data_IF_687877882745
#
_entry.id   IF_687877882745
#
_cell.length_a   1.000
_cell.length_b   1.000
_cell.length_c   1.000
_cell.angle_alpha   90.00
_cell.angle_beta   90.00
_cell.angle_gamma   90.00
#
_symmetry.space_group_name_H-M   'P 1'
#
loop_
_entity.id
_entity.type
_entity.pdbx_description
1 polymer ?
#
# COMPACT_ATOMS: atom_id res chain seq x y z
N UNK A 1 -10.82 -0.07 16.85
CA UNK A 1 -9.56 0.50 16.87
C UNK A 1 -8.98 -0.21 16.01
N UNK A 2 -8.62 0.09 14.43
CA UNK A 2 -8.43 -1.08 13.58
C UNK A 2 -7.19 -1.00 13.81
N UNK A 3 -6.59 -2.52 13.61
CA UNK A 3 -5.41 -3.00 14.23
C UNK A 3 -4.73 -3.32 12.85
N UNK A 4 -3.83 -3.19 11.79
CA UNK A 4 -2.87 -4.02 11.36
C UNK A 4 -3.88 -4.72 10.15
N UNK A 5 -4.43 -3.80 9.08
CA UNK A 5 -4.63 -4.26 7.72
C UNK A 5 -3.77 -4.16 6.44
N UNK A 6 -2.98 -3.83 6.35
CA UNK A 6 -1.88 -3.32 5.53
C UNK A 6 -1.20 -4.56 4.91
N UNK A 7 -0.69 -4.80 6.04
CA UNK A 7 0.15 -6.50 5.97
C UNK A 7 -0.43 -7.82 5.29
N UNK A 8 -1.79 -7.99 5.54
CA UNK A 8 -2.63 -8.87 5.74
C UNK A 8 -2.76 -9.14 4.20
N UNK A 9 -3.61 -7.69 3.78
CA UNK A 9 -4.05 -6.98 2.35
C UNK A 9 -2.91 -7.20 1.39
N UNK A 10 -1.72 -6.95 1.65
CA UNK A 10 -0.76 -7.08 0.73
C UNK A 10 -0.33 -8.38 0.46
N UNK A 11 -0.22 -9.30 1.48
CA UNK A 11 -0.24 -10.33 0.79
C UNK A 11 -0.95 -11.48 0.70
N UNK A 12 -2.57 -11.23 0.68
CA UNK A 12 -3.56 -11.36 0.00
C UNK A 12 -3.51 -10.86 -1.41
N UNK A 13 -3.33 -9.68 -1.80
CA UNK A 13 -3.09 -9.15 -3.36
C UNK A 13 -2.46 -9.64 -4.45
N UNK A 14 -1.01 -10.03 -3.36
CA UNK A 14 -0.17 -10.67 -4.18
C UNK A 14 -0.16 -12.28 -4.71
N UNK A 15 -1.39 -12.98 -4.14
CA UNK A 15 -1.91 -13.89 -3.98
C UNK A 15 -2.70 -14.30 -5.13
N UNK A 16 -3.48 -12.95 -5.02
CA UNK A 16 -4.83 -12.86 -5.92
C UNK A 16 -4.38 -12.49 -7.44
N UNK A 17 -3.06 -11.75 -7.53
CA UNK A 17 -2.07 -11.48 -8.83
C UNK A 17 -1.68 -12.78 -9.40
N UNK A 18 -1.13 -13.87 -8.66
CA UNK A 18 -0.58 -15.59 -8.77
C UNK A 18 0.78 -15.18 -9.07
N UNK A 19 1.19 -14.33 -7.36
CA UNK A 19 2.63 -14.22 -7.84
C UNK A 19 3.08 -15.81 -7.09
N UNK A 20 4.58 -16.43 -6.93
CA UNK A 20 4.24 -17.64 -6.56
C UNK A 20 5.21 -17.23 -5.15
N UNK A 21 4.30 -18.09 -4.45
CA UNK A 21 4.25 -19.25 -3.00
C UNK A 21 5.63 -18.54 -2.13
N UNK A 22 6.63 -18.93 -2.84
CA UNK A 22 8.00 -18.54 -2.29
C UNK A 22 8.26 -17.00 -2.52
N UNK A 23 8.10 -16.33 -3.34
CA UNK A 23 8.20 -14.76 -3.32
C UNK A 23 7.09 -14.29 -2.28
N UNK A 24 5.66 -14.77 -1.92
CA UNK A 24 5.16 -14.56 -1.20
C UNK A 24 5.92 -14.65 0.39
N UNK A 25 6.10 -15.68 0.95
CA UNK A 25 6.79 -16.45 2.02
C UNK A 25 8.01 -14.90 1.94
N UNK A 26 8.73 -14.52 1.10
CA UNK A 26 9.72 -13.91 1.83
C UNK A 26 9.50 -12.45 2.19
N UNK A 27 8.21 -12.17 1.09
CA UNK A 27 7.81 -11.00 2.10
C UNK A 27 7.48 -10.94 2.98
N UNK A 28 6.36 -11.85 3.52
CA UNK A 28 5.88 -12.29 4.64
C UNK A 28 6.62 -12.27 5.44
N UNK A 29 7.80 -12.80 5.44
CA UNK A 29 8.91 -13.14 6.19
C UNK A 29 9.75 -11.40 6.69
N UNK A 30 9.79 -10.73 5.64
CA UNK A 30 10.19 -9.36 5.62
C UNK A 30 9.40 -8.60 6.63
N UNK A 31 8.12 -8.68 6.47
CA UNK A 31 7.35 -7.96 7.12
C UNK A 31 7.50 -8.19 8.57
N UNK A 32 7.17 -9.84 9.07
CA UNK A 32 7.10 -10.03 9.89
C UNK A 32 8.47 -9.66 10.98
N UNK A 33 9.29 -10.13 10.56
CA UNK A 33 11.05 -9.77 11.07
C UNK A 33 11.10 -7.86 10.89
N UNK A 34 10.47 -7.57 10.67
CA UNK A 34 10.43 -5.73 10.72
C UNK A 34 10.58 -5.43 11.84
N UNK A 35 12.11 -4.59 12.37
CA UNK A 35 12.29 -4.37 13.85
C UNK A 35 12.86 -2.46 13.36
N UNK A 36 12.50 -1.41 14.08
CA UNK A 36 12.83 -0.19 13.73
C UNK A 36 13.25 0.11 15.43
N UNK A 37 14.47 1.27 15.03
CA UNK A 37 15.11 1.98 16.25
C UNK A 37 15.16 3.64 15.56
N UNK A 38 14.96 4.05 16.99
CA UNK A 38 15.32 5.59 16.41
C UNK A 38 16.44 6.45 17.42
N UNK A 39 17.39 6.99 16.39
CA UNK A 39 18.44 7.21 16.35
C UNK A 39 18.90 8.55 17.45
N UNK A 40 18.84 8.64 18.52
CA UNK A 40 19.01 9.95 19.39
C UNK A 40 20.59 10.35 19.44
N UNK A 41 20.74 11.48 18.83
CA UNK A 41 21.86 11.91 19.48
C UNK A 41 23.25 10.98 19.42
N UNK A 42 23.29 10.56 18.28
CA UNK A 42 24.40 9.27 17.59
C UNK A 42 24.29 8.22 18.83
N UNK A 43 23.00 7.70 19.26
CA UNK A 43 23.16 6.10 19.81
C UNK A 43 21.81 6.11 19.38
N UNK A 44 21.51 4.51 19.05
CA UNK A 44 20.65 3.82 18.41
C UNK A 44 19.58 3.83 19.64
N UNK A 45 18.32 4.21 20.40
CA UNK A 45 17.51 3.54 20.77
C UNK A 45 16.64 1.85 20.91
N UNK A 46 16.05 1.78 21.99
CA UNK A 46 15.47 0.52 21.95
C UNK A 46 14.97 -0.05 20.58
N UNK A 47 15.30 -1.36 20.30
CA UNK A 47 14.29 -1.62 19.06
C UNK A 47 12.59 -1.69 18.96
N UNK A 48 12.00 -1.81 18.28
CA UNK A 48 10.69 -2.02 18.46
C UNK A 48 9.98 -2.87 17.06
N UNK A 49 9.67 -3.40 17.44
CA UNK A 49 8.97 -4.41 15.76
C UNK A 49 7.64 -2.87 15.02
N UNK A 50 7.92 -3.13 14.02
CA UNK A 50 7.00 -2.33 13.11
C UNK A 50 5.73 -2.85 12.95
N UNK A 51 4.80 -2.30 13.26
CA UNK A 51 3.32 -3.45 13.04
C UNK A 51 2.92 -2.47 11.99
N UNK A 52 2.91 -1.31 11.48
CA UNK A 52 2.80 -0.70 10.45
C UNK A 52 3.74 0.15 9.63
N UNK A 53 3.52 0.37 8.42
CA UNK A 53 4.24 1.14 7.35
C UNK A 53 4.69 -0.19 6.03
N UNK A 54 5.21 0.70 5.17
CA UNK A 54 7.11 -0.25 4.63
C UNK A 54 8.03 0.69 5.21
N UNK A 55 9.23 -0.22 5.05
CA UNK A 55 10.46 0.54 5.65
C UNK A 55 10.43 1.78 4.41
N UNK A 56 11.28 2.86 4.74
CA UNK A 56 11.39 3.90 3.98
C UNK A 56 13.13 3.77 3.31
N UNK A 57 12.54 4.24 2.14
CA UNK A 57 13.84 3.24 0.98
C UNK A 57 14.04 1.95 1.07
N UNK A 58 12.95 1.10 0.99
CA UNK A 58 12.73 -0.02 0.70
C UNK A 58 13.03 -0.21 -0.79
N UNK A 59 13.77 -0.74 -2.01
CA UNK A 59 13.87 -0.57 -3.08
C UNK A 59 12.16 -1.08 -3.97
N UNK A 60 11.75 -2.51 -2.90
CA UNK A 60 10.13 -2.67 -2.97
C UNK A 60 9.34 -2.09 -2.68
N UNK A 61 9.35 -1.25 -2.03
CA UNK A 61 7.89 -0.35 -1.88
C UNK A 61 7.42 0.27 -2.50
N UNK A 62 8.12 0.87 -3.84
CA UNK A 62 7.13 1.52 -5.14
C UNK A 62 6.37 0.05 -5.47
N UNK A 63 7.11 -1.37 -5.80
CA UNK A 63 6.54 -2.09 -6.72
C UNK A 63 5.42 -2.68 -6.18
N UNK A 64 5.32 -2.56 -4.49
CA UNK A 64 3.94 -3.10 -4.02
C UNK A 64 2.93 -1.89 -4.09
N UNK A 65 3.00 -0.80 -3.78
CA UNK A 65 2.02 0.63 -3.81
C UNK A 65 1.53 0.11 -5.85
N UNK A 66 2.61 0.10 -6.53
CA UNK A 66 1.77 -0.54 -8.24
C UNK A 66 0.82 -1.49 -7.92
N UNK A 67 1.07 -2.47 -7.14
CA UNK A 67 0.20 -3.42 -7.15
C UNK A 67 -0.97 -3.22 -6.52
N UNK A 68 -0.84 -2.35 -5.10
CA UNK A 68 -2.02 -1.92 -4.59
C UNK A 68 -2.78 -0.91 -5.34
N UNK A 69 -2.09 0.15 -6.15
CA UNK A 69 -3.39 0.93 -6.80
C UNK A 69 -3.82 0.25 -7.69
N UNK A 70 -2.99 -0.51 -8.78
CA UNK A 70 -3.50 -1.44 -10.10
C UNK A 70 -5.30 -2.36 -9.61
N UNK A 71 -4.90 -3.28 -8.06
CA UNK A 71 -6.34 -3.37 -7.35
C UNK A 71 -7.13 -2.45 -6.94
N UNK A 72 -6.77 -1.30 -6.89
CA UNK A 72 -7.92 -0.20 -6.52
C UNK A 72 -8.79 -0.06 -8.03
N UNK A 73 -8.06 0.12 -9.06
CA UNK A 73 -8.25 0.37 -10.22
C UNK A 73 -9.03 -0.73 -11.14
N UNK A 74 -8.88 -1.76 -11.09
CA UNK A 74 -9.49 -2.96 -11.33
C UNK A 74 -11.45 -3.11 -10.32
N UNK A 75 -10.89 -2.72 -9.25
CA UNK A 75 -12.23 -2.58 -7.95
C UNK A 75 -12.87 -1.55 -8.51
N UNK A 76 -12.52 -0.37 -8.79
CA UNK A 76 -13.39 0.85 -9.38
C UNK A 76 -13.76 0.65 -11.20
N UNK A 77 -12.88 0.05 -11.79
CA UNK A 77 -13.68 -0.53 -13.32
C UNK A 77 -14.13 -2.04 -13.40
N UNK A 78 -14.80 -2.29 -12.36
CA UNK A 78 -15.58 -3.39 -12.02
C UNK A 78 -17.57 -3.10 -12.35
N UNK A 79 -17.67 -3.89 -13.11
CA UNK A 79 -19.03 -3.31 -13.96
C UNK A 79 -20.00 -4.17 -13.16
N UNK A 80 -19.69 -4.01 -11.65
CA UNK A 80 -20.81 -4.29 -10.19
C UNK A 80 -20.93 -2.96 -9.79
N UNK A 81 -19.72 -2.27 -9.45
CA UNK A 81 -19.39 -1.01 -8.66
C UNK A 81 -20.33 0.13 -9.29
N UNK A 82 -21.52 -0.01 -8.52
CA UNK A 82 -22.43 1.54 -8.86
C UNK A 82 -21.51 2.64 -8.00
N UNK A 83 -20.26 2.95 -8.10
CA UNK A 83 -19.55 3.58 -8.29
C UNK A 83 -19.49 5.38 -9.11
N UNK A 84 -20.89 6.15 -8.71
CA UNK A 84 -21.17 7.65 -9.25
C UNK A 84 -19.53 8.04 -9.11
N UNK A 85 -18.72 8.54 -10.19
CA UNK A 85 -17.54 9.54 -9.75
C UNK A 85 -18.46 10.64 -8.78
N UNK A 86 -17.08 11.43 -8.70
CA UNK A 86 -17.43 12.87 -7.81
C UNK A 86 -18.14 13.76 -8.41
N UNK A 87 -19.21 14.55 -8.34
CA UNK A 87 -19.85 15.27 -9.33
C UNK A 87 -19.29 16.23 -8.69
N UNK A 88 -18.32 17.16 -9.73
CA UNK A 88 -18.08 18.32 -9.04
C UNK A 88 -19.07 19.78 -9.66
N UNK A 89 -19.37 20.19 -8.75
CA UNK A 89 -20.48 22.19 -8.88
C UNK A 89 -19.95 22.86 -10.09
N UNK A 90 -18.86 22.59 -10.78
CA UNK A 90 -18.28 23.35 -11.88
C UNK A 90 -18.24 22.38 -12.94
N UNK A 91 -18.87 21.77 -13.72
CA UNK A 91 -18.27 20.91 -14.97
C UNK A 91 -18.57 21.95 -15.95
N UNK A 92 -19.69 23.05 -16.14
CA UNK A 92 -20.00 23.55 -17.43
C UNK A 92 -19.60 24.58 -17.42
N UNK A 93 -18.50 25.49 -17.12
CA UNK A 93 -17.88 26.67 -17.21
C UNK A 93 -16.42 26.49 -17.86
N UNK A 94 -16.02 26.51 -19.24
CA UNK A 94 -15.22 25.91 -19.97
C UNK A 94 -14.10 27.33 -19.28
N UNK A 95 -12.77 26.00 -19.42
CA UNK A 95 -12.02 26.58 -19.03
C UNK A 95 -10.88 27.50 -20.78
N UNK A 96 -11.48 28.10 -21.26
CA UNK A 96 -10.51 28.66 -22.29
C UNK A 96 -9.78 29.80 -21.23
N UNK A 97 -8.97 29.31 -21.45
CA UNK A 97 -7.91 30.24 -21.18
C UNK A 97 -7.24 31.06 -22.56
N UNK A 98 -7.87 32.15 -21.92
CA UNK A 98 -7.15 33.14 -23.14
C UNK A 98 -5.78 33.53 -22.99
#
# INVERSE_FOLDING_TARGET
MAKATNKKLAVMLLVRFGFNTRWIKALEALYQLANSGVLMVGKIGPRFQLTRSVWQGFPLAPFLFLFFVEAIACFLTAPQTDLRGLKLPFSNSELSAN
#
